data_IF_271607273924
#
_entry.id   IF_271607273924
#
_cell.length_a   1.000
_cell.length_b   1.000
_cell.length_c   1.000
_cell.angle_alpha   90.00
_cell.angle_beta   90.00
_cell.angle_gamma   90.00
#
_symmetry.space_group_name_H-M   'P 1'
#
loop_
_entity.id
_entity.type
_entity.pdbx_description
1 polymer ?
#
# COMPACT_ATOMS: atom_id res chain seq x y z
N UNK A 1 38.03 -33.15 -19.51
CA UNK A 1 38.31 -31.84 -19.07
C UNK A 1 36.18 -31.32 -19.60
N UNK A 2 35.84 -31.73 -18.69
CA UNK A 2 34.36 -31.20 -19.35
C UNK A 2 34.01 -29.87 -18.06
N UNK A 3 34.10 -28.56 -18.84
CA UNK A 3 33.43 -27.26 -17.69
C UNK A 3 32.14 -27.40 -17.90
N UNK A 4 32.01 -27.46 -16.27
CA UNK A 4 30.78 -27.34 -15.69
C UNK A 4 30.33 -25.83 -15.77
N UNK A 5 29.55 -25.11 -16.44
CA UNK A 5 29.13 -23.58 -16.36
C UNK A 5 28.10 -23.88 -15.63
N UNK A 6 28.24 -23.17 -14.48
CA UNK A 6 27.18 -22.73 -13.25
C UNK A 6 26.40 -21.10 -13.69
N UNK A 7 25.28 -21.62 -14.10
CA UNK A 7 24.60 -20.56 -14.45
C UNK A 7 24.02 -19.96 -12.82
N UNK A 8 24.87 -18.82 -12.82
CA UNK A 8 24.30 -17.94 -11.55
C UNK A 8 22.82 -16.94 -12.01
N UNK A 9 21.60 -17.54 -11.45
CA UNK A 9 20.11 -16.88 -11.03
C UNK A 9 20.02 -16.08 -11.01
N UNK A 10 20.79 -14.98 -11.05
CA UNK A 10 20.23 -13.99 -10.42
C UNK A 10 19.00 -13.60 -10.44
N UNK A 11 18.11 -13.80 -9.19
CA UNK A 11 17.11 -13.86 -8.92
C UNK A 11 16.56 -12.04 -8.89
N UNK A 12 16.28 -11.14 -9.86
CA UNK A 12 16.11 -9.63 -9.81
C UNK A 12 14.51 -10.20 -9.53
N UNK A 13 14.44 -9.22 -8.12
CA UNK A 13 13.19 -9.35 -7.87
C UNK A 13 12.56 -8.03 -8.72
N UNK A 14 11.31 -8.64 -9.73
CA UNK A 14 10.47 -7.60 -10.53
C UNK A 14 9.53 -7.47 -9.70
N UNK A 15 9.49 -6.07 -8.56
CA UNK A 15 8.05 -5.57 -8.63
C UNK A 15 7.34 -5.40 -9.99
N UNK A 16 6.10 -6.54 -9.89
CA UNK A 16 5.14 -6.01 -10.82
C UNK A 16 3.80 -6.10 -10.26
N UNK A 17 3.98 -4.37 -11.00
CA UNK A 17 2.64 -3.74 -10.71
C UNK A 17 1.68 -4.38 -11.42
N UNK A 18 0.31 -4.07 -11.12
CA UNK A 18 -0.68 -4.38 -11.54
C UNK A 18 -1.07 -3.24 -13.05
N UNK A 19 -0.90 -4.09 -14.25
CA UNK A 19 -1.12 -3.27 -15.33
C UNK A 19 -2.65 -3.26 -16.11
N UNK A 20 -3.46 -1.99 -16.40
CA UNK A 20 -4.30 -1.49 -16.91
C UNK A 20 -4.55 -0.72 -18.05
N UNK A 21 -5.88 -1.32 -18.99
CA UNK A 21 -5.91 -0.04 -20.31
C UNK A 21 -7.18 0.80 -19.75
N UNK A 22 -7.32 1.98 -20.38
CA UNK A 22 -8.66 2.29 -20.34
C UNK A 22 -9.42 1.84 -20.83
N UNK A 23 -10.34 2.11 -19.53
CA UNK A 23 -11.64 1.00 -19.90
C UNK A 23 -12.54 1.59 -18.68
N UNK A 24 -14.26 1.15 -18.65
CA UNK A 24 -14.97 1.37 -17.42
C UNK A 24 -14.48 0.37 -17.02
N UNK A 25 -14.04 0.60 -15.35
CA UNK A 25 -13.49 -0.13 -14.74
C UNK A 25 -13.51 0.68 -13.15
N UNK A 26 -13.61 -0.45 -11.84
CA UNK A 26 -13.17 0.47 -10.50
C UNK A 26 -11.92 -1.19 -10.10
N UNK A 27 -10.73 -0.42 -9.35
CA UNK A 27 -10.16 -1.28 -8.91
C UNK A 27 -9.54 -0.59 -8.00
N UNK A 28 -8.82 -1.74 -6.59
CA UNK A 28 -8.87 -1.75 -5.41
C UNK A 28 -7.29 -1.93 -4.90
N UNK A 29 -6.60 -2.13 -6.22
CA UNK A 29 -4.97 -2.15 -6.15
C UNK A 29 -4.42 -0.80 -5.30
N UNK A 30 -3.33 -0.65 -4.31
CA UNK A 30 -2.55 0.41 -3.82
C UNK A 30 -2.14 1.10 -5.10
N UNK A 31 -1.70 0.20 -5.66
CA UNK A 31 -0.62 0.49 -6.84
C UNK A 31 -0.52 -0.17 -8.25
N UNK A 32 -0.58 0.09 -9.33
CA UNK A 32 -0.41 -0.01 -10.47
C UNK A 32 -0.44 1.25 -11.87
N UNK A 33 -0.43 0.53 -13.02
CA UNK A 33 -0.02 1.22 -14.54
C UNK A 33 -1.28 1.66 -15.18
N UNK A 34 -2.08 2.80 -15.21
CA UNK A 34 -2.98 2.86 -16.29
C UNK A 34 -2.32 3.46 -17.86
N UNK A 35 -2.18 2.47 -18.91
CA UNK A 35 -2.19 3.13 -19.81
C UNK A 35 -3.70 3.51 -20.72
N UNK A 36 -3.92 3.72 -21.78
CA UNK A 36 -4.56 4.37 -22.73
C UNK A 36 -5.44 3.31 -22.98
N UNK A 37 -6.63 3.33 -24.19
CA UNK A 37 -6.82 2.02 -24.44
C UNK A 37 -6.24 1.04 -25.24
N UNK A 38 -5.18 1.39 -25.73
CA UNK A 38 -4.39 0.66 -26.73
C UNK A 38 -5.44 0.02 -28.05
N UNK A 39 -6.62 0.46 -28.09
CA UNK A 39 -7.43 -0.43 -29.24
C UNK A 39 -7.43 0.05 -30.36
N UNK A 40 -6.28 0.72 -30.93
CA UNK A 40 -6.41 1.22 -32.36
C UNK A 40 -6.09 0.18 -32.91
N UNK A 41 -6.47 -0.32 -34.35
CA UNK A 41 -6.37 -1.16 -35.15
C UNK A 41 -5.37 -0.94 -36.36
N UNK A 42 -4.85 0.23 -36.62
CA UNK A 42 -4.04 0.97 -37.36
C UNK A 42 -2.90 0.95 -36.92
N UNK A 43 -2.48 1.55 -35.89
CA UNK A 43 -1.70 2.03 -34.98
C UNK A 43 -1.49 1.42 -33.26
N UNK A 44 -0.82 0.57 -33.18
CA UNK A 44 -1.27 -0.47 -32.32
C UNK A 44 -0.12 0.60 -30.94
N UNK A 45 -0.64 0.50 -29.72
CA UNK A 45 0.00 1.62 -28.64
C UNK A 45 -1.06 2.84 -29.02
N UNK A 46 -2.27 3.15 -29.63
CA UNK A 46 -3.20 4.18 -29.49
C UNK A 46 -4.01 4.14 -28.78
N UNK A 47 -4.88 4.96 -29.03
CA UNK A 47 -6.33 4.74 -28.03
C UNK A 47 -7.34 5.18 -29.65
N UNK A 48 -8.54 5.37 -29.35
CA UNK A 48 -9.32 5.44 -30.72
C UNK A 48 -10.29 6.69 -30.31
N UNK A 49 -11.00 6.90 -31.76
CA UNK A 49 -11.54 7.79 -31.55
C UNK A 49 -12.94 7.75 -30.83
N UNK A 50 -13.88 8.40 -30.53
CA UNK A 50 -14.95 8.42 -29.72
C UNK A 50 -15.01 7.54 -28.70
N UNK A 51 -13.94 7.63 -27.77
CA UNK A 51 -13.92 7.30 -26.27
C UNK A 51 -14.57 8.10 -25.47
N UNK A 52 -14.99 7.44 -24.37
CA UNK A 52 -15.59 8.28 -22.88
C UNK A 52 -15.39 6.84 -22.12
N UNK A 53 -14.29 7.05 -21.42
CA UNK A 53 -13.98 5.72 -20.28
C UNK A 53 -14.25 6.52 -18.91
N UNK A 54 -14.14 6.07 -18.21
CA UNK A 54 -13.93 5.83 -16.34
C UNK A 54 -13.30 4.79 -15.50
N UNK A 55 -12.01 5.06 -15.54
CA UNK A 55 -11.38 3.77 -14.69
C UNK A 55 -11.04 4.69 -13.20
N UNK A 56 -11.65 4.03 -12.03
CA UNK A 56 -11.72 4.59 -10.93
C UNK A 56 -10.49 3.53 -10.04
N UNK A 57 -9.87 4.17 -9.20
CA UNK A 57 -8.90 3.98 -8.46
C UNK A 57 -9.71 3.90 -6.49
N UNK A 58 -9.92 2.78 -5.79
CA UNK A 58 -10.51 2.88 -4.93
C UNK A 58 -10.26 2.34 -3.44
N UNK A 59 -8.53 2.32 -3.45
CA UNK A 59 -8.38 1.38 -2.68
C UNK A 59 -8.79 1.79 -1.27
N UNK A 60 -9.24 0.81 -0.55
CA UNK A 60 -9.34 0.99 1.38
C UNK A 60 -8.57 1.22 2.02
N UNK A 61 -8.64 2.18 3.09
CA UNK A 61 -7.46 2.37 4.41
C UNK A 61 -6.09 3.00 4.02
N UNK A 62 -6.51 3.26 3.17
CA UNK A 62 -5.35 4.55 2.65
C UNK A 62 -5.48 5.81 2.79
N UNK A 63 -4.08 6.66 3.67
CA UNK A 63 -3.88 8.19 3.51
C UNK A 63 -5.12 9.04 2.55
N UNK A 64 -3.83 8.26 0.97
CA UNK A 64 -3.22 9.25 0.17
C UNK A 64 -3.37 8.36 -1.30
N UNK A 65 -4.28 8.87 -2.51
CA UNK A 65 -3.71 8.34 -3.98
C UNK A 65 -2.41 9.58 -4.40
N UNK A 66 -1.18 9.10 -4.99
CA UNK A 66 -0.59 9.65 -6.23
C UNK A 66 -0.80 9.17 -7.16
N UNK A 67 -1.00 10.19 -8.15
CA UNK A 67 -0.93 10.02 -9.68
C UNK A 67 0.09 10.52 -10.76
N UNK A 68 1.01 10.02 -11.47
CA UNK A 68 1.88 10.32 -11.93
C UNK A 68 1.86 9.76 -13.45
N UNK A 69 1.50 10.85 -13.72
CA UNK A 69 1.68 10.63 -15.40
C UNK A 69 3.48 10.89 -16.24
N UNK A 70 3.18 9.62 -16.84
CA UNK A 70 4.47 9.40 -17.48
C UNK A 70 4.83 9.49 -19.19
N UNK A 71 4.09 9.50 -19.86
CA UNK A 71 3.65 9.61 -20.74
C UNK A 71 2.33 10.45 -21.35
N UNK A 72 2.21 11.57 -22.09
CA UNK A 72 1.29 12.20 -22.62
C UNK A 72 0.98 12.70 -23.80
N UNK A 73 0.53 12.26 -24.91
CA UNK A 73 0.04 12.66 -26.44
C UNK A 73 -1.40 12.52 -26.58
N UNK A 74 -1.70 13.15 -26.36
CA UNK A 74 -3.39 13.23 -27.30
C UNK A 74 -3.57 14.76 -28.14
N UNK A 75 -5.01 14.61 -29.03
CA UNK A 75 -4.75 15.77 -29.77
C UNK A 75 -5.48 16.93 -28.88
N UNK A 76 -4.51 17.85 -28.99
CA UNK A 76 -4.90 19.48 -28.34
C UNK A 76 -5.82 19.62 -28.61
N UNK A 77 -6.53 20.20 -27.32
CA UNK A 77 -7.89 20.69 -27.30
C UNK A 77 -9.84 19.59 -27.47
N UNK A 78 -8.73 18.51 -27.93
CA UNK A 78 -10.13 17.81 -28.55
C UNK A 78 -10.39 16.49 -27.42
N UNK A 79 -9.04 15.77 -27.68
CA UNK A 79 -8.87 14.82 -26.58
C UNK A 79 -8.75 15.37 -25.65
N UNK A 80 -9.00 14.58 -24.27
CA UNK A 80 -8.39 15.04 -22.70
C UNK A 80 -8.72 13.93 -22.26
N UNK A 81 -8.18 14.09 -20.80
CA UNK A 81 -8.32 13.26 -19.38
C UNK A 81 -8.89 14.37 -18.30
N UNK A 82 -9.58 13.54 -17.35
CA UNK A 82 -10.08 14.72 -16.74
C UNK A 82 -9.86 14.31 -15.57
N UNK A 83 -9.73 14.54 -14.37
CA UNK A 83 -9.20 13.49 -13.20
C UNK A 83 -10.69 14.35 -11.82
N UNK A 84 -11.38 13.51 -11.39
CA UNK A 84 -12.40 13.23 -10.08
C UNK A 84 -11.96 13.33 -8.97
N UNK A 85 -12.33 14.41 -7.91
CA UNK A 85 -12.03 13.72 -6.55
C UNK A 85 -13.65 12.99 -6.02
N UNK A 86 -13.78 11.39 -6.66
CA UNK A 86 -14.51 10.94 -6.28
C UNK A 86 -14.67 9.39 -7.17
N UNK A 87 -15.73 8.39 -6.58
CA UNK A 87 -15.95 7.31 -7.22
C UNK A 87 -16.98 7.71 -8.24
N UNK A 88 -16.81 8.70 -8.70
CA UNK A 88 -17.49 8.68 -10.26
C UNK A 88 -17.46 10.40 -10.75
N UNK A 89 -18.00 10.49 -12.21
CA UNK A 89 -17.62 12.00 -12.93
C UNK A 89 -18.93 12.90 -12.23
N UNK A 90 -19.63 12.54 -11.55
CA UNK A 90 -20.46 13.64 -10.56
C UNK A 90 -19.57 14.19 -9.80
N UNK A 91 -18.71 14.00 -9.36
CA UNK A 91 -17.67 14.58 -8.16
C UNK A 91 -16.73 15.62 -8.68
N UNK A 92 -16.70 16.03 -8.36
CA UNK A 92 -15.83 17.59 -7.96
C UNK A 92 -14.74 17.29 -8.99
N UNK A 93 -14.84 18.23 -10.35
CA UNK A 93 -13.18 17.89 -10.94
C UNK A 93 -12.09 18.16 -9.79
N UNK A 94 -11.18 17.43 -10.20
CA UNK A 94 -9.59 17.72 -9.59
C UNK A 94 -8.59 17.91 -9.92
N UNK A 95 -8.81 17.92 -11.24
CA UNK A 95 -7.62 18.34 -12.59
C UNK A 95 -8.05 17.92 -13.52
N UNK A 96 -7.31 18.92 -14.63
CA UNK A 96 -7.72 18.41 -16.04
C UNK A 96 -8.74 19.71 -16.38
N UNK A 97 -9.37 19.77 -17.48
CA UNK A 97 -8.77 19.02 -18.56
C UNK A 97 -7.45 18.99 -19.42
N UNK A 98 -6.54 17.83 -19.52
CA UNK A 98 -5.34 17.81 -19.90
C UNK A 98 -5.29 17.08 -21.13
N UNK A 99 -4.87 17.92 -22.20
CA UNK A 99 -4.56 17.85 -23.78
C UNK A 99 -3.12 18.07 -24.59
N UNK A 100 -2.89 17.42 -25.43
CA UNK A 100 -1.95 18.07 -25.99
C UNK A 100 -0.54 16.96 -25.48
N UNK A 101 0.52 17.44 -25.85
CA UNK A 101 1.62 16.79 -25.17
C UNK A 101 2.60 17.27 -24.12
N UNK A 102 1.86 18.38 -23.35
CA UNK A 102 2.22 18.65 -22.15
C UNK A 102 2.08 17.56 -21.12
N UNK A 103 3.12 17.16 -20.29
CA UNK A 103 2.99 16.05 -19.12
C UNK A 103 1.85 16.70 -18.13
N UNK A 104 1.03 16.54 -17.47
CA UNK A 104 0.10 16.77 -16.81
C UNK A 104 0.99 16.63 -15.46
N UNK A 105 0.79 17.59 -14.47
CA UNK A 105 1.38 17.92 -12.89
C UNK A 105 0.51 16.82 -12.61
N UNK A 106 1.59 16.07 -11.17
CA UNK A 106 1.83 15.50 -10.33
C UNK A 106 0.37 15.36 -9.40
N UNK A 107 -0.41 14.47 -9.46
CA UNK A 107 -1.75 14.70 -8.40
C UNK A 107 -1.76 14.02 -7.11
N UNK A 108 -2.79 14.78 -6.12
CA UNK A 108 -2.40 13.69 -4.71
C UNK A 108 -3.83 13.91 -3.98
N UNK A 109 -4.28 13.40 -4.26
CA UNK A 109 -5.61 12.80 -3.47
C UNK A 109 -5.72 11.95 -2.51
N UNK A 110 -6.92 12.02 -1.10
CA UNK A 110 -7.58 11.12 -0.71
C UNK A 110 -8.90 10.15 -0.85
N UNK A 111 -9.53 9.27 -0.49
CA UNK A 111 -10.39 8.74 -0.77
C UNK A 111 -10.33 8.25 -2.51
N UNK A 112 -11.48 7.91 -2.92
CA UNK A 112 -11.89 7.47 -4.36
C UNK A 112 -11.53 8.41 -5.51
N UNK A 113 -10.43 8.19 -6.37
CA UNK A 113 -9.96 9.10 -7.76
C UNK A 113 -10.84 8.38 -8.88
N UNK A 114 -11.54 9.20 -9.82
CA UNK A 114 -11.77 8.64 -10.95
C UNK A 114 -11.12 9.29 -11.74
N UNK A 115 -10.59 8.45 -13.31
CA UNK A 115 -10.13 9.33 -14.62
C UNK A 115 -10.95 9.31 -15.39
N UNK A 116 -11.27 9.83 -16.26
CA UNK A 116 -11.95 10.35 -17.46
C UNK A 116 -11.69 10.60 -18.54
N UNK A 117 -11.33 9.78 -19.81
CA UNK A 117 -10.65 9.89 -20.86
C UNK A 117 -11.61 9.74 -22.04
N UNK A 118 -11.94 11.13 -22.64
CA UNK A 118 -12.15 11.34 -23.70
C UNK A 118 -11.71 11.63 -25.09
N UNK A 119 -12.25 11.01 -26.26
CA UNK A 119 -11.83 11.26 -27.59
C UNK A 119 -12.80 11.81 -28.66
N UNK A 120 -12.18 12.85 -29.50
CA UNK A 120 -13.39 13.35 -30.39
C UNK A 120 -13.61 12.04 -32.07
N UNK A 121 -14.14 12.35 -32.49
CA UNK A 121 -14.52 11.45 -33.96
C UNK A 121 -13.21 11.22 -34.43
N UNK A 122 -11.58 12.32 -34.62
CA UNK A 122 -10.61 12.22 -35.43
C UNK A 122 -9.76 12.46 -34.50
N UNK A 123 -8.53 11.92 -35.60
CA UNK A 123 -7.23 12.22 -34.82
C UNK A 123 -6.64 11.43 -33.83
N UNK A 124 -6.20 10.30 -33.86
CA UNK A 124 -5.14 9.65 -32.82
C UNK A 124 -3.83 9.81 -32.66
N UNK A 125 -3.78 9.26 -31.23
CA UNK A 125 -1.93 9.64 -30.61
C UNK A 125 -1.90 8.49 -29.78
N UNK A 126 -0.23 8.61 -29.41
CA UNK A 126 0.16 7.71 -28.36
C UNK A 126 -0.84 7.12 -26.84
N UNK A 127 -1.22 8.62 -26.71
CA UNK A 127 -2.27 8.57 -25.32
C UNK A 127 -1.66 8.63 -24.11
N UNK A 128 -1.62 7.73 -23.12
CA UNK A 128 -1.24 8.25 -22.14
C UNK A 128 -0.96 7.18 -21.43
N UNK A 129 0.40 7.17 -20.39
CA UNK A 129 0.55 5.67 -19.42
C UNK A 129 0.68 7.40 -18.16
N UNK A 130 -0.21 6.25 -16.75
CA UNK A 130 0.17 6.84 -15.79
C UNK A 130 0.00 5.63 -14.29
N UNK A 131 1.24 6.04 -13.73
CA UNK A 131 1.36 5.43 -12.62
C UNK A 131 0.57 5.82 -11.20
N UNK A 132 -0.10 5.04 -10.69
CA UNK A 132 -0.36 5.26 -9.41
C UNK A 132 -0.08 4.64 -8.11
N UNK A 133 0.22 4.71 -7.07
CA UNK A 133 0.57 4.35 -5.87
C UNK A 133 -0.01 4.90 -4.17
N UNK A 134 -0.62 4.29 -3.71
CA UNK A 134 -1.50 4.62 -2.17
C UNK A 134 -0.36 4.92 -1.27
N UNK A 135 -0.24 5.92 -0.33
CA UNK A 135 0.26 6.07 0.88
C UNK A 135 -0.62 5.87 1.80
N UNK A 136 0.00 4.59 2.50
CA UNK A 136 -0.72 3.73 3.85
C UNK A 136 -0.14 4.52 5.04
N UNK A 137 -1.03 5.55 5.65
CA UNK A 137 -0.60 5.62 7.14
C UNK A 137 -0.50 4.59 7.54
N UNK A 138 0.92 4.38 8.65
CA UNK A 138 0.84 3.48 9.57
C UNK A 138 -0.29 3.47 10.46
N UNK A 139 -0.48 2.12 10.90
CA UNK A 139 -1.92 2.35 11.82
C UNK A 139 -1.11 2.75 13.66
N UNK A 140 -1.94 3.57 14.30
CA UNK A 140 -1.38 3.96 15.35
C UNK A 140 -1.59 2.72 16.43
N UNK A 141 -0.33 2.76 16.86
CA UNK A 141 0.11 1.66 18.02
C UNK A 141 -0.72 1.43 19.20
N UNK A 142 -1.20 0.37 19.51
CA UNK A 142 -1.67 -0.17 20.62
C UNK A 142 -1.64 0.58 21.71
N UNK A 143 -2.18 0.90 22.70
CA UNK A 143 -1.64 1.68 24.03
C UNK A 143 -1.65 -0.27 25.10
N UNK A 144 -0.35 -0.22 25.39
CA UNK A 144 -0.36 -1.23 26.08
C UNK A 144 -0.10 -1.00 28.01
N UNK A 145 -1.09 -2.36 28.46
CA UNK A 145 -1.24 -1.57 30.16
C UNK A 145 -0.40 -2.98 30.50
N UNK A 146 -0.23 -3.24 31.83
CA UNK A 146 0.36 -3.94 32.80
C UNK A 146 -0.88 -4.41 33.65
N UNK A 147 -1.52 -4.74 34.00
CA UNK A 147 -2.88 -5.62 35.05
C UNK A 147 -2.04 -5.56 36.22
N UNK A 148 -0.53 -5.98 36.02
CA UNK A 148 -0.26 -6.91 37.57
C UNK A 148 1.20 -6.37 37.91
N UNK A 149 1.83 -4.95 38.27
CA UNK A 149 2.79 -5.47 38.43
C UNK A 149 3.67 -6.02 39.16
N UNK A 150 4.90 -6.32 38.45
CA UNK A 150 5.78 -7.23 38.22
C UNK A 150 6.46 -7.19 39.87
N UNK A 151 6.60 -8.70 40.54
CA UNK A 151 8.07 -8.27 41.43
C UNK A 151 9.08 -9.08 41.37
N UNK A 152 9.79 -8.96 42.16
CA UNK A 152 11.18 -9.54 41.96
C UNK A 152 10.95 -11.54 41.92
N UNK A 153 11.95 -11.52 41.03
CA UNK A 153 12.19 -13.34 40.29
C UNK A 153 10.67 -13.13 39.48
N UNK A 154 9.90 -12.66 39.04
CA UNK A 154 8.56 -12.61 37.98
C UNK A 154 9.41 -12.84 36.71
N UNK A 155 9.11 -14.08 36.05
CA UNK A 155 9.58 -15.04 34.68
C UNK A 155 8.38 -14.46 33.73
N UNK A 156 7.05 -13.84 34.47
CA UNK A 156 6.00 -14.11 33.16
C UNK A 156 5.29 -12.61 33.78
N UNK A 157 5.06 -12.03 32.47
CA UNK A 157 4.69 -10.37 32.69
C UNK A 157 3.51 -11.05 31.32
N UNK A 158 1.91 -10.33 31.86
CA UNK A 158 1.02 -10.25 31.36
C UNK A 158 1.34 -9.13 30.55
N UNK A 159 0.87 -8.27 29.42
CA UNK A 159 0.18 -7.13 28.66
C UNK A 159 -1.14 -7.58 28.16
N UNK A 160 -2.12 -6.11 28.68
CA UNK A 160 -3.16 -6.01 27.93
C UNK A 160 -3.01 -4.86 26.88
N UNK A 161 -4.25 -4.72 25.95
CA UNK A 161 -3.81 -3.91 24.88
C UNK A 161 -5.11 -3.62 24.68
N UNK A 162 -5.27 -2.13 24.30
CA UNK A 162 -6.79 -1.42 24.27
C UNK A 162 -7.56 -1.87 23.50
N UNK A 163 -6.56 -2.65 22.02
CA UNK A 163 -7.29 -3.54 20.89
C UNK A 163 -6.91 -4.79 20.46
N UNK A 164 -7.32 -5.15 19.82
CA UNK A 164 -7.08 -6.65 18.85
C UNK A 164 -6.05 -6.72 18.22
N UNK A 165 -5.13 -7.34 18.44
CA UNK A 165 -3.98 -7.48 17.22
C UNK A 165 -3.92 -9.40 16.45
N UNK A 166 -3.44 -9.59 15.44
CA UNK A 166 -3.69 -10.93 15.27
C UNK A 166 -2.19 -11.75 15.57
N UNK A 167 -2.86 -12.76 16.01
CA UNK A 167 -2.17 -13.65 16.75
C UNK A 167 -0.93 -14.03 15.88
N UNK A 168 -0.47 -14.33 14.75
CA UNK A 168 0.28 -14.67 14.02
C UNK A 168 1.51 -13.20 13.89
N UNK A 169 0.90 -11.89 14.04
CA UNK A 169 1.85 -10.88 14.42
C UNK A 169 2.38 -10.68 15.51
N UNK A 170 1.68 -11.05 16.93
CA UNK A 170 2.33 -11.04 18.36
C UNK A 170 3.32 -12.36 18.23
N UNK A 171 3.08 -13.60 17.39
CA UNK A 171 4.06 -14.39 17.40
C UNK A 171 5.57 -14.21 16.96
N UNK A 172 5.58 -13.52 15.95
CA UNK A 172 6.21 -12.97 14.86
C UNK A 172 7.07 -11.33 15.07
N UNK A 173 6.55 -11.04 16.23
CA UNK A 173 6.90 -9.79 16.42
C UNK A 173 8.32 -9.74 17.29
N UNK A 174 9.05 -8.79 16.44
CA UNK A 174 10.32 -8.45 17.39
C UNK A 174 10.55 -7.44 18.63
N UNK A 175 10.73 -8.34 19.76
CA UNK A 175 10.27 -8.27 21.27
C UNK A 175 11.83 -7.96 21.72
N UNK A 176 12.13 -6.94 22.63
CA UNK A 176 13.16 -6.41 23.46
C UNK A 176 12.84 -5.79 24.86
N UNK A 177 13.20 -6.32 25.69
CA UNK A 177 13.42 -5.61 26.82
C UNK A 177 14.89 -5.82 27.08
N UNK A 178 15.26 -4.03 27.97
CA UNK A 178 16.14 -3.34 27.96
C UNK A 178 16.12 -2.83 29.38
N UNK A 179 17.37 -2.86 30.10
CA UNK A 179 16.92 -2.34 31.68
C UNK A 179 17.82 -2.84 32.60
N UNK A 180 18.47 -3.00 33.62
CA UNK A 180 19.09 -3.65 34.94
C UNK A 180 19.90 -5.15 33.92
N UNK A 181 19.03 -5.97 34.02
CA UNK A 181 19.90 -7.26 33.37
C UNK A 181 19.18 -8.17 31.64
N UNK A 182 19.76 -8.20 31.13
CA UNK A 182 19.62 -9.04 29.77
C UNK A 182 18.86 -9.90 29.87
N UNK A 183 17.58 -9.71 28.79
CA UNK A 183 16.62 -10.80 29.08
C UNK A 183 16.25 -11.32 27.93
N UNK A 184 16.26 -13.33 28.14
CA UNK A 184 16.01 -13.70 26.73
C UNK A 184 14.32 -13.16 26.88
N UNK A 185 13.80 -13.44 25.98
CA UNK A 185 12.15 -13.03 25.51
C UNK A 185 11.51 -13.71 24.28
N UNK A 186 10.35 -14.51 25.29
CA UNK A 186 9.47 -14.99 23.97
C UNK A 186 7.68 -14.03 24.21
N UNK A 187 7.45 -13.52 23.16
CA UNK A 187 5.94 -13.18 23.19
C UNK A 187 4.99 -14.37 22.64
N UNK A 188 4.02 -14.62 23.29
CA UNK A 188 2.97 -15.60 23.19
C UNK A 188 1.46 -14.84 23.09
N UNK A 189 0.87 -14.27 22.02
CA UNK A 189 -0.79 -14.24 22.42
C UNK A 189 -1.51 -15.22 22.94
N UNK A 190 -1.87 -14.34 24.12
CA UNK A 190 -3.26 -15.22 24.87
C UNK A 190 -4.48 -15.24 24.34
N UNK A 191 -5.70 -16.34 24.22
CA UNK A 191 -7.06 -16.41 24.10
C UNK A 191 -7.04 -15.80 22.72
N UNK A 192 -6.09 -16.25 21.73
CA UNK A 192 -6.00 -16.59 20.14
C UNK A 192 -7.45 -16.77 19.94
N UNK A 193 -8.89 -16.34 19.70
CA UNK A 193 -9.58 -16.37 18.83
C UNK A 193 -9.85 -15.80 17.47
N UNK A 194 -10.28 -17.02 16.81
CA UNK A 194 -10.27 -15.88 15.50
C UNK A 194 -9.00 -15.25 14.54
N UNK A 195 -7.80 -15.72 14.97
CA UNK A 195 -6.70 -14.79 14.87
C UNK A 195 -6.50 -13.57 15.49
N UNK A 196 -7.36 -13.41 16.37
CA UNK A 196 -7.12 -12.22 17.51
C UNK A 196 -7.07 -12.43 18.61
N UNK A 197 -6.51 -11.33 19.34
CA UNK A 197 -6.07 -11.15 20.76
C UNK A 197 -5.59 -9.56 21.22
N UNK A 198 -5.77 -9.41 22.54
CA UNK A 198 -5.75 -8.24 23.16
C UNK A 198 -4.48 -8.58 24.40
N UNK A 199 -3.85 -9.60 24.44
CA UNK A 199 -3.54 -9.91 25.51
C UNK A 199 -2.49 -10.95 24.74
N UNK A 200 -0.98 -10.30 25.98
CA UNK A 200 0.12 -11.03 25.31
C UNK A 200 0.70 -11.36 26.85
N UNK A 201 1.27 -12.54 26.49
CA UNK A 201 2.49 -12.92 27.60
C UNK A 201 3.63 -13.15 27.52
N UNK A 202 4.73 -12.37 28.09
CA UNK A 202 5.88 -12.59 27.92
C UNK A 202 6.81 -13.36 28.92
N UNK A 203 7.83 -14.47 28.33
CA UNK A 203 8.61 -15.11 29.41
C UNK A 203 9.50 -14.80 29.35
N UNK A 204 10.52 -14.31 30.51
CA UNK A 204 11.62 -13.97 30.61
C UNK A 204 12.47 -15.24 30.82
N UNK A 205 13.56 -15.01 30.49
CA UNK A 205 14.66 -15.76 31.15
C UNK A 205 15.93 -14.68 31.23
N UNK A 206 16.79 -14.60 32.91
CA UNK A 206 16.48 -15.49 34.27
C UNK A 206 14.93 -15.02 34.72
N UNK A 207 14.65 -13.67 34.05
CA UNK A 207 14.17 -13.13 35.28
C UNK A 207 14.25 -12.32 35.86
N UNK A 208 13.02 -11.00 36.26
CA UNK A 208 13.61 -9.86 36.92
C UNK A 208 14.07 -9.73 38.23
N UNK A 209 15.22 -10.08 38.40
CA UNK A 209 15.79 -10.49 39.77
C UNK A 209 16.62 -9.48 39.90
N UNK A 210 17.06 -7.99 39.36
CA UNK A 210 17.55 -6.39 39.71
C UNK A 210 16.54 -5.30 39.74
N UNK A 211 16.30 -4.38 40.75
CA UNK A 211 15.57 -3.56 40.70
C UNK A 211 16.15 -2.31 39.45
N UNK A 212 15.68 -1.64 38.94
CA UNK A 212 15.90 -0.58 37.92
C UNK A 212 14.37 -0.86 36.91
N UNK A 213 14.35 0.33 36.06
CA UNK A 213 13.92 0.33 35.15
C UNK A 213 13.87 -0.05 33.82
N UNK A 214 13.13 -0.74 33.49
CA UNK A 214 12.88 -1.94 32.54
C UNK A 214 11.78 -1.19 31.32
N UNK A 215 12.65 -1.04 29.96
CA UNK A 215 12.01 -0.71 28.52
C UNK A 215 11.53 -1.80 28.08
N UNK A 216 10.22 -2.13 27.18
CA UNK A 216 9.56 -3.18 26.60
C UNK A 216 9.52 -2.51 25.49
N UNK A 217 10.09 -2.96 24.44
CA UNK A 217 10.00 -2.40 22.78
C UNK A 217 9.18 -3.75 22.43
N UNK A 218 8.25 -3.53 21.49
CA UNK A 218 7.53 -4.74 20.76
C UNK A 218 6.73 -4.01 19.23
N UNK A 219 8.13 -4.67 18.13
CA UNK A 219 7.74 -3.83 16.84
C UNK A 219 6.96 -5.47 15.99
N UNK A 220 5.95 -4.89 15.46
CA UNK A 220 5.01 -6.42 14.61
C UNK A 220 4.90 -5.47 13.53
N UNK A 221 5.18 -5.73 11.80
CA UNK A 221 5.20 -5.23 10.91
C UNK A 221 3.23 -5.91 10.40
N UNK A 222 2.62 -4.93 10.03
CA UNK A 222 1.46 -5.25 9.39
C UNK A 222 1.31 -5.28 7.51
#
# INVERSE_FOLDING_TARGET
MRILLLFIFLFINFEVFSQYVMSNQTVYDCEGILTDSEANTLNPGWYTNNENFTFTICPQGVSSIVIDFITFMTEPNNDYVIVYSGPDTTYPVLAGPYSGINLPPQITTSGCVTIQFVSDINVTSDGFELHWFSQISAPNPPNISMPVAPTCSTTVINLELDRNLHCDSVSTAQISLTGAINQALIANPINCINDSTNSIQLILNPGLNESGVYDINLESYF
#
